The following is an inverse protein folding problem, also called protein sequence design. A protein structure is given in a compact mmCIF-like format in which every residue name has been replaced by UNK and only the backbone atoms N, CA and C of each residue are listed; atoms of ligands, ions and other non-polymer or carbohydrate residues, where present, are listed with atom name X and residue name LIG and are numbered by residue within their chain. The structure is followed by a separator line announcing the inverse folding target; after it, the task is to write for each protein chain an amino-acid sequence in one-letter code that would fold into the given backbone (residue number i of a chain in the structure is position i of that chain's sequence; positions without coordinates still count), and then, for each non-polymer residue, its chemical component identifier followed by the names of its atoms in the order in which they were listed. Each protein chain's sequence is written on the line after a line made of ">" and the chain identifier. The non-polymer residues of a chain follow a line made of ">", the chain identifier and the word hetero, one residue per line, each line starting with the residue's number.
data_IF_115059930874
#
_entry.id   IF_115059930874
#
_cell.length_a   1.000
_cell.length_b   1.000
_cell.length_c   1.000
_cell.angle_alpha   90.00
_cell.angle_beta   90.00
_cell.angle_gamma   90.00
#
_symmetry.space_group_name_H-M   'P 1'
#
loop_
_entity.id
_entity.type
_entity.pdbx_description
1 polymer ?
#
# COMPACT_ATOMS: atom_id res chain seq x y z
N UNK A 1 22.91 47.34 -4.56
CA UNK A 1 20.93 47.54 -3.84
C UNK A 1 21.48 47.53 -2.40
N UNK A 2 20.79 48.62 -2.30
CA UNK A 2 20.76 49.46 -0.48
C UNK A 2 18.56 49.46 -0.66
N UNK A 3 18.95 48.70 0.96
CA UNK A 3 17.05 49.02 2.01
C UNK A 3 17.83 50.46 2.69
N UNK A 4 16.15 51.09 2.35
CA UNK A 4 16.38 52.09 3.36
C UNK A 4 16.23 51.76 4.99
N UNK A 5 16.62 52.89 5.34
CA UNK A 5 16.17 52.57 6.88
C UNK A 5 14.62 52.91 7.13
N UNK A 6 14.27 51.87 8.46
CA UNK A 6 12.57 51.51 8.11
C UNK A 6 11.29 51.51 7.03
N UNK A 7 12.37 50.88 5.72
CA UNK A 7 11.58 50.72 4.92
C UNK A 7 10.63 49.93 5.22
N UNK A 8 10.56 48.98 5.93
CA UNK A 8 9.33 47.74 5.83
C UNK A 8 8.67 47.76 7.31
N UNK A 9 8.99 48.95 8.27
CA UNK A 9 8.53 48.97 9.53
C UNK A 9 7.21 49.41 9.61
N UNK A 10 6.61 47.86 10.27
CA UNK A 10 4.92 48.12 10.86
C UNK A 10 4.68 47.44 9.48
N UNK A 11 5.31 46.69 8.38
CA UNK A 11 4.34 45.73 7.66
C UNK A 11 3.92 44.75 7.97
N UNK A 12 2.68 44.87 8.90
CA UNK A 12 2.03 43.64 9.77
C UNK A 12 1.54 42.44 9.22
N UNK A 13 1.40 42.84 8.31
CA UNK A 13 1.06 41.22 7.18
C UNK A 13 2.05 40.60 6.02
N UNK A 14 3.42 41.00 6.56
CA UNK A 14 4.71 40.68 5.42
C UNK A 14 4.97 39.06 6.10
N UNK A 15 4.86 38.03 5.51
CA UNK A 15 5.21 36.73 5.54
C UNK A 15 6.42 36.58 5.58
N UNK A 16 6.46 36.97 4.17
CA UNK A 16 8.40 35.81 3.90
C UNK A 16 8.68 37.74 2.69
N UNK A 17 10.14 37.43 3.20
CA UNK A 17 11.15 38.33 2.15
C UNK A 17 12.21 37.50 1.87
N UNK A 18 12.72 38.00 0.52
CA UNK A 18 13.97 37.45 -0.36
C UNK A 18 15.14 38.75 -0.02
N UNK A 19 15.97 38.41 0.04
CA UNK A 19 16.94 39.73 0.04
C UNK A 19 17.81 39.18 -0.88
N UNK A 20 18.20 40.43 -2.00
CA UNK A 20 18.67 39.91 -3.16
C UNK A 20 20.24 39.80 -2.64
N UNK A 21 21.04 38.89 -3.38
CA UNK A 21 22.12 38.47 -2.95
C UNK A 21 23.34 39.58 -3.02
N UNK A 22 23.06 41.11 -3.70
CA UNK A 22 23.87 42.33 -3.54
C UNK A 22 23.66 42.72 -2.28
N UNK A 23 22.87 42.53 -1.55
CA UNK A 23 22.81 43.58 -0.33
C UNK A 23 23.81 42.94 0.75
N UNK A 24 24.04 43.95 1.05
CA UNK A 24 25.66 44.42 1.93
C UNK A 24 24.95 44.41 3.58
N UNK A 25 23.68 45.43 3.74
CA UNK A 25 23.43 45.81 4.82
C UNK A 25 21.66 45.52 5.15
N UNK A 26 21.36 45.32 6.48
CA UNK A 26 20.37 45.68 6.84
C UNK A 26 19.85 46.87 7.82
N UNK A 27 19.44 48.18 7.24
CA UNK A 27 19.37 49.23 8.20
C UNK A 27 18.59 49.30 9.45
N UNK A 28 18.83 50.28 10.36
CA UNK A 28 18.44 50.01 11.23
C UNK A 28 16.69 50.26 11.24
N UNK A 29 15.65 49.71 12.67
CA UNK A 29 14.57 49.48 12.52
C UNK A 29 13.75 49.11 10.92
N UNK A 30 14.98 48.70 9.87
CA UNK A 30 13.97 48.09 8.43
C UNK A 30 12.96 47.16 8.28
N UNK A 31 12.52 46.24 9.45
CA UNK A 31 11.53 45.22 9.49
C UNK A 31 10.66 45.46 11.07
N UNK A 32 11.31 45.93 11.61
CA UNK A 32 10.70 46.46 12.70
C UNK A 32 9.08 46.42 12.74
N UNK A 33 8.44 45.49 13.59
CA UNK A 33 7.12 45.52 13.85
C UNK A 33 6.25 44.84 12.70
N UNK A 34 7.48 43.52 12.17
CA UNK A 34 6.86 42.82 10.95
C UNK A 34 6.23 41.67 11.77
N UNK A 35 4.99 41.51 12.27
CA UNK A 35 4.65 41.10 13.15
C UNK A 35 4.25 39.38 12.40
N UNK A 36 4.16 39.28 11.00
CA UNK A 36 3.88 38.16 10.59
C UNK A 36 4.97 37.12 10.00
N UNK A 37 6.04 38.12 9.85
CA UNK A 37 7.15 37.50 9.32
C UNK A 37 7.74 36.14 10.41
N UNK A 38 8.03 34.83 9.07
CA UNK A 38 8.16 33.89 10.13
C UNK A 38 10.15 33.44 10.02
N UNK A 39 10.19 33.79 9.04
CA UNK A 39 11.52 33.52 8.38
C UNK A 39 12.25 34.70 7.67
N UNK A 40 13.73 34.29 7.71
CA UNK A 40 14.36 35.29 7.08
C UNK A 40 15.73 34.95 6.89
N UNK A 41 16.21 34.68 5.38
CA UNK A 41 17.78 34.34 4.64
C UNK A 41 18.22 35.61 4.29
N UNK A 42 19.31 35.54 5.63
CA UNK A 42 20.25 36.57 5.41
C UNK A 42 21.31 36.01 4.16
N UNK A 43 21.63 36.94 3.14
CA UNK A 43 22.45 36.30 1.60
C UNK A 43 23.95 36.55 2.28
N UNK A 44 24.99 35.82 1.80
CA UNK A 44 26.25 35.94 2.46
C UNK A 44 27.26 36.97 2.33
N UNK A 45 26.83 38.01 1.50
CA UNK A 45 27.09 39.11 1.07
C UNK A 45 26.84 40.49 2.74
N UNK A 46 25.81 40.25 3.49
CA UNK A 46 25.11 40.61 4.43
C UNK A 46 26.20 41.00 5.68
N UNK A 47 26.72 42.29 5.95
CA UNK A 47 27.82 41.83 6.67
C UNK A 47 27.52 42.91 8.31
N UNK A 48 26.47 43.74 8.15
CA UNK A 48 25.98 44.43 8.92
C UNK A 48 24.10 44.30 9.11
N UNK A 49 23.77 43.59 10.61
CA UNK A 49 22.28 43.89 10.77
C UNK A 49 21.87 45.24 12.04
N UNK A 50 21.31 46.12 11.37
CA UNK A 50 21.23 47.85 12.54
C UNK A 50 20.42 47.09 13.68
N UNK A 51 20.12 48.06 14.51
CA UNK A 51 19.30 48.28 15.53
C UNK A 51 17.88 48.32 15.42
N UNK A 52 17.33 47.62 16.28
CA UNK A 52 15.96 47.37 16.51
C UNK A 52 15.27 47.03 15.51
N UNK A 53 16.09 46.32 13.94
CA UNK A 53 15.83 46.52 12.89
C UNK A 53 14.54 44.80 12.58
N UNK A 54 14.50 43.80 13.34
CA UNK A 54 13.70 42.95 13.46
C UNK A 54 12.63 42.89 15.35
N UNK A 55 13.03 44.06 15.85
CA UNK A 55 12.38 44.46 17.09
C UNK A 55 10.90 44.11 16.69
N UNK A 56 10.00 43.46 17.79
CA UNK A 56 8.51 43.31 17.51
C UNK A 56 8.24 42.10 16.44
N UNK A 57 8.85 41.86 15.68
CA UNK A 57 8.68 40.44 14.88
C UNK A 57 8.22 39.52 15.69
N UNK A 58 7.18 38.95 16.33
CA UNK A 58 6.61 38.48 16.91
C UNK A 58 6.61 37.30 16.50
N UNK A 59 6.35 36.79 14.97
CA UNK A 59 6.47 35.49 14.44
C UNK A 59 7.67 34.87 14.25
N UNK A 60 8.92 35.49 14.38
CA UNK A 60 10.25 35.51 13.01
C UNK A 60 11.06 34.33 13.94
N UNK A 61 11.31 32.82 13.92
CA UNK A 61 11.35 31.99 15.09
C UNK A 61 13.21 31.56 14.02
N UNK A 62 13.27 31.77 12.92
CA UNK A 62 14.50 31.09 12.01
C UNK A 62 15.30 32.26 11.51
N UNK A 63 16.40 32.74 11.78
CA UNK A 63 17.28 33.70 10.72
C UNK A 63 18.68 32.57 10.29
N UNK A 64 18.42 32.89 8.70
CA UNK A 64 19.34 32.06 8.24
C UNK A 64 20.48 32.70 7.73
N UNK A 65 21.86 32.68 8.33
CA UNK A 65 23.07 33.36 7.28
C UNK A 65 23.78 32.57 7.23
N UNK A 66 23.78 32.76 5.53
CA UNK A 66 24.81 32.09 4.70
C UNK A 66 26.20 32.60 4.44
N UNK A 67 26.46 33.55 5.07
CA UNK A 67 27.79 33.95 5.17
C UNK A 67 28.83 34.10 6.74
N UNK A 68 29.69 34.85 6.42
CA UNK A 68 30.53 35.22 7.91
C UNK A 68 29.21 35.96 8.73
N UNK A 69 29.47 35.86 9.94
CA UNK A 69 28.70 36.51 10.94
C UNK A 69 28.59 37.80 10.72
N UNK A 70 27.60 38.54 10.42
CA UNK A 70 27.32 40.01 10.05
C UNK A 70 27.54 40.61 11.87
N UNK A 71 27.80 41.96 11.64
CA UNK A 71 27.47 42.80 12.57
C UNK A 71 26.33 43.10 13.29
N UNK A 72 26.22 42.75 14.49
CA UNK A 72 24.65 42.56 15.24
C UNK A 72 24.52 43.54 16.38
N UNK A 73 23.62 44.22 17.08
CA UNK A 73 23.21 44.24 18.33
C UNK A 73 23.07 42.50 19.32
N UNK A 74 24.21 43.02 20.16
CA UNK A 74 23.71 41.73 21.07
C UNK A 74 22.40 41.62 21.61
N UNK A 75 22.03 40.33 22.31
CA UNK A 75 20.47 39.75 22.65
C UNK A 75 20.81 40.57 24.14
N UNK A 76 21.44 41.30 24.66
CA UNK A 76 21.41 41.52 25.94
C UNK A 76 21.49 43.14 25.71
N UNK A 77 21.25 43.73 24.92
CA UNK A 77 21.75 45.30 24.16
C UNK A 77 20.03 46.04 24.44
N UNK A 78 19.80 46.98 24.91
CA UNK A 78 18.21 47.96 24.83
C UNK A 78 18.04 47.61 23.14
N UNK A 79 19.13 48.02 22.77
CA UNK A 79 18.32 48.20 20.89
C UNK A 79 19.03 47.03 20.46
N UNK A 80 18.59 45.71 20.73
CA UNK A 80 19.07 44.77 19.69
C UNK A 80 18.41 44.13 18.60
N UNK A 81 19.22 43.44 18.03
CA UNK A 81 18.84 43.64 16.03
C UNK A 81 17.95 42.28 16.34
N UNK A 82 17.40 41.28 17.21
CA UNK A 82 16.75 40.42 16.45
C UNK A 82 16.05 40.35 18.41
N UNK A 83 14.53 39.80 18.14
CA UNK A 83 14.16 39.10 19.68
C UNK A 83 14.84 37.76 20.12
N UNK A 84 15.66 38.09 21.31
CA UNK A 84 16.30 36.98 21.67
C UNK A 84 15.39 35.64 22.66
N UNK A 85 14.40 36.08 22.49
CA UNK A 85 13.53 34.78 23.20
C UNK A 85 13.25 34.11 22.28
N UNK A 86 12.98 34.25 20.89
CA UNK A 86 12.16 33.23 19.94
C UNK A 86 13.12 33.22 18.76
N UNK A 87 14.46 33.94 18.81
CA UNK A 87 14.72 34.00 17.67
C UNK A 87 16.14 33.08 17.51
N UNK A 88 15.89 32.09 16.33
CA UNK A 88 17.42 30.94 16.59
C UNK A 88 18.38 31.14 15.51
N UNK A 89 19.55 31.64 16.05
CA UNK A 89 20.22 32.07 14.45
C UNK A 89 21.18 30.89 14.07
N UNK A 90 20.43 30.04 12.50
CA UNK A 90 21.32 29.05 11.58
C UNK A 90 22.51 29.91 11.25
N UNK A 91 23.53 28.69 11.41
CA UNK A 91 25.03 29.68 10.81
C UNK A 91 25.46 28.19 9.97
N UNK A 92 26.49 28.49 9.37
CA UNK A 92 27.31 27.79 8.15
C UNK A 92 28.79 27.28 9.24
N UNK A 93 28.82 26.37 10.13
CA UNK A 93 29.49 25.75 11.24
C UNK A 93 31.13 25.82 10.50
N UNK A 94 31.26 26.00 9.07
CA UNK A 94 32.67 25.77 8.56
C UNK A 94 33.71 26.98 9.45
N UNK A 95 35.13 26.64 9.66
CA UNK A 95 35.72 27.80 10.04
C UNK A 95 35.78 28.85 9.16
N UNK A 96 35.94 28.87 7.61
CA UNK A 96 36.16 29.48 6.98
C UNK A 96 35.34 30.88 6.94
N UNK A 97 34.11 30.79 7.69
CA UNK A 97 33.15 31.89 8.07
C UNK A 97 33.18 32.51 9.01
N UNK A 98 34.47 31.94 10.19
CA UNK A 98 34.76 32.57 11.07
C UNK A 98 33.00 32.95 12.32
N UNK A 99 32.81 32.09 12.31
CA UNK A 99 31.56 32.40 13.53
C UNK A 99 32.66 31.75 15.12
N UNK A 100 32.30 32.40 15.62
CA UNK A 100 32.91 32.09 17.53
C UNK A 100 31.54 32.35 18.49
N UNK A 101 31.64 31.06 18.97
CA UNK A 101 30.24 31.33 20.20
C UNK A 101 31.36 31.41 21.37
N UNK A 102 30.10 31.87 22.18
CA UNK A 102 30.54 31.79 23.52
C UNK A 102 30.41 30.89 24.74
N UNK A 103 31.05 31.18 25.86
CA UNK A 103 30.89 30.06 26.51
C UNK A 103 29.67 29.08 26.93
N UNK A 104 28.52 29.38 26.64
CA UNK A 104 26.99 28.74 26.68
C UNK A 104 26.47 28.61 25.22
N UNK A 105 27.25 28.44 24.04
CA UNK A 105 26.78 27.77 23.15
C UNK A 105 26.35 28.51 22.11
N UNK A 106 26.29 29.97 22.43
CA UNK A 106 25.59 31.40 21.68
C UNK A 106 26.08 32.22 21.03
N UNK A 107 25.81 32.59 20.14
CA UNK A 107 26.55 34.00 19.30
C UNK A 107 26.05 35.46 19.87
N UNK A 108 26.39 36.17 20.60
CA UNK A 108 26.20 37.35 20.89
C UNK A 108 25.00 37.31 21.85
N UNK A 109 24.74 36.16 22.12
CA UNK A 109 23.88 36.19 23.29
C UNK A 109 22.49 35.07 22.47
N UNK A 110 22.69 35.23 21.43
CA UNK A 110 21.39 34.65 20.84
C UNK A 110 21.56 33.17 20.76
N UNK A 111 20.67 32.62 20.60
CA UNK A 111 20.43 30.89 20.22
C UNK A 111 21.42 30.53 18.88
N UNK A 112 21.72 30.13 18.40
CA UNK A 112 22.21 29.34 17.25
C UNK A 112 21.77 27.96 17.19
N UNK A 113 21.80 27.88 15.95
CA UNK A 113 22.44 25.89 15.22
C UNK A 113 22.66 26.13 13.66
N UNK A 114 23.50 25.10 13.96
CA UNK A 114 24.40 24.87 12.89
C UNK A 114 23.98 24.47 11.96
N UNK A 115 22.39 24.16 11.68
CA UNK A 115 21.66 23.56 10.64
C UNK A 115 20.85 24.68 10.17
N UNK A 116 20.41 24.06 8.63
CA UNK A 116 19.63 25.04 8.05
C UNK A 116 20.13 26.07 7.18
N UNK A 117 21.58 26.60 7.53
CA UNK A 117 22.41 27.45 6.50
C UNK A 117 23.69 26.91 6.26
N UNK A 118 23.62 25.39 5.77
CA UNK A 118 24.88 25.16 4.69
C UNK A 118 24.59 24.93 3.52
N UNK A 119 25.10 25.32 2.81
CA UNK A 119 25.03 25.12 1.25
C UNK A 119 25.02 23.87 0.67
N UNK A 120 25.52 22.80 1.88
CA UNK A 120 25.60 21.71 1.17
C UNK A 120 27.10 21.16 0.07
N UNK A 121 27.41 22.07 -0.46
CA UNK A 121 28.24 22.36 -2.01
C UNK A 121 29.63 22.04 -1.47
N UNK A 122 30.32 21.61 -2.20
CA UNK A 122 32.36 20.76 -1.65
C UNK A 122 32.34 20.74 -0.05
N UNK A 123 31.48 20.05 0.43
CA UNK A 123 31.39 19.33 1.88
C UNK A 123 31.36 17.61 1.36
N UNK A 124 31.82 16.74 2.12
CA UNK A 124 32.02 15.34 2.55
C UNK A 124 30.16 15.23 2.77
N UNK A 125 29.87 14.06 2.51
CA UNK A 125 28.83 12.91 3.25
C UNK A 125 28.74 12.00 3.75
N UNK A 126 28.10 11.35 4.62
CA UNK A 126 28.21 10.06 5.04
C UNK A 126 27.04 9.21 5.15
N UNK A 127 26.56 8.43 4.74
CA UNK A 127 25.26 7.58 5.16
C UNK A 127 25.08 6.84 6.32
N UNK A 128 23.50 6.84 6.51
CA UNK A 128 23.48 6.27 7.95
C UNK A 128 22.38 5.84 7.40
N UNK A 129 22.09 4.57 7.69
CA UNK A 129 21.29 3.46 7.10
C UNK A 129 20.56 2.84 8.44
N UNK A 130 19.01 3.07 8.62
CA UNK A 130 18.13 2.34 9.71
C UNK A 130 17.79 1.10 8.19
N UNK A 131 18.11 -0.41 8.86
CA UNK A 131 17.66 -1.33 7.97
C UNK A 131 16.26 -1.52 7.84
N UNK A 132 15.39 -1.74 6.87
CA UNK A 132 14.02 -2.39 6.55
C UNK A 132 14.14 -4.30 7.44
N UNK A 133 12.53 -3.70 7.73
CA UNK A 133 12.34 -5.24 8.61
C UNK A 133 11.62 -5.70 7.86
N UNK A 134 10.82 -7.03 8.07
CA UNK A 134 9.68 -7.57 7.67
C UNK A 134 8.53 -7.01 7.42
N UNK A 135 8.03 -5.82 8.27
CA UNK A 135 7.13 -5.86 8.59
C UNK A 135 7.05 -3.28 8.37
N UNK A 136 8.35 -3.13 8.76
CA UNK A 136 8.27 -2.26 8.26
C UNK A 136 9.68 -1.44 7.63
N UNK A 137 9.70 -0.30 6.36
CA UNK A 137 10.45 0.16 5.58
C UNK A 137 11.68 0.83 6.45
N UNK A 138 12.50 0.37 5.59
CA UNK A 138 13.91 1.62 6.38
C UNK A 138 14.37 2.44 5.52
N UNK A 139 15.15 2.93 5.30
CA UNK A 139 15.91 4.29 4.81
C UNK A 139 17.92 4.47 5.38
N UNK A 140 18.10 4.80 4.21
CA UNK A 140 19.05 5.36 4.48
C UNK A 140 19.29 7.02 3.90
N UNK A 141 19.48 7.39 5.20
CA UNK A 141 19.60 9.07 5.15
C UNK A 141 20.97 9.57 4.85
N UNK A 142 21.22 10.88 3.88
CA UNK A 142 22.59 11.29 3.28
C UNK A 142 22.79 12.42 4.25
N UNK A 143 23.80 12.40 5.25
CA UNK A 143 24.45 13.54 6.03
C UNK A 143 25.30 14.24 5.63
N UNK A 144 25.08 15.52 5.44
CA UNK A 144 26.34 16.79 5.52
C UNK A 144 27.08 16.62 6.11
N UNK A 145 28.77 16.08 5.91
CA UNK A 145 29.46 16.10 7.36
C UNK A 145 30.15 17.49 8.16
N UNK A 146 29.37 18.67 7.29
CA UNK A 146 29.86 19.84 7.89
C UNK A 146 28.29 20.51 8.86
N UNK A 147 27.94 20.33 8.43
CA UNK A 147 26.45 20.71 9.77
C UNK A 147 25.50 19.44 9.83
N UNK A 148 25.64 18.14 9.51
CA UNK A 148 24.89 16.84 10.41
C UNK A 148 23.48 17.08 9.74
N UNK A 149 22.76 18.17 8.60
CA UNK A 149 22.04 17.59 8.13
C UNK A 149 21.60 16.91 7.21
N UNK A 150 20.71 16.37 7.37
CA UNK A 150 19.75 15.51 5.84
C UNK A 150 19.54 15.85 4.82
N UNK A 151 20.32 15.76 3.95
CA UNK A 151 20.33 16.28 2.22
C UNK A 151 19.49 15.87 1.59
N UNK A 152 19.64 14.00 1.83
CA UNK A 152 18.59 13.22 1.08
C UNK A 152 18.43 12.07 1.69
N UNK A 153 17.53 11.30 1.43
CA UNK A 153 16.66 10.60 2.65
C UNK A 153 16.62 9.56 1.09
N UNK A 154 16.92 7.91 1.09
CA UNK A 154 16.22 6.56 0.23
C UNK A 154 15.73 5.97 1.09
N UNK A 155 14.25 5.62 0.93
CA UNK A 155 13.65 4.55 1.10
C UNK A 155 13.90 3.05 1.30
N UNK A 156 13.72 2.41 1.50
CA UNK A 156 14.39 0.93 1.70
C UNK A 156 12.83 -0.22 2.06
N UNK A 157 11.72 -0.90 0.92
CA UNK A 157 11.20 -1.23 0.96
C UNK A 157 11.31 -2.10 2.38
N UNK A 158 10.03 -2.64 2.95
CA UNK A 158 9.87 -3.33 3.73
C UNK A 158 10.14 -4.87 2.83
N UNK A 159 11.16 -6.18 4.00
CA UNK A 159 11.47 -7.26 3.17
C UNK A 159 10.45 -8.11 2.70
N UNK A 160 9.03 -7.97 3.44
CA UNK A 160 7.75 -9.17 3.74
C UNK A 160 8.29 -10.89 3.59
N UNK A 161 9.58 -10.78 4.05
CA UNK A 161 9.91 -12.07 4.61
C UNK A 161 9.60 -11.95 5.94
N UNK A 162 8.56 -12.77 6.37
CA UNK A 162 8.14 -13.05 7.89
C UNK A 162 8.49 -14.20 8.56
N UNK A 163 9.13 -14.41 9.32
CA UNK A 163 9.05 -15.42 10.30
C UNK A 163 8.36 -15.98 11.47
N UNK A 164 7.12 -16.37 11.12
CA UNK A 164 6.54 -17.21 11.76
C UNK A 164 6.55 -18.08 12.50
N UNK A 165 5.89 -17.95 14.32
CA UNK A 165 5.73 -18.66 15.30
C UNK A 165 5.18 -20.13 14.77
N UNK A 166 5.32 -20.94 15.60
CA UNK A 166 4.53 -22.49 15.81
C UNK A 166 2.60 -22.59 15.03
N UNK A 167 2.36 -20.70 15.50
CA UNK A 167 0.98 -20.42 15.45
C UNK A 167 0.06 -21.43 17.04
N UNK A 168 -0.70 -20.59 17.18
CA UNK A 168 -1.41 -20.89 18.47
C UNK A 168 -2.66 -20.93 18.03
N UNK A 169 -3.92 -21.59 18.25
CA UNK A 169 -4.88 -22.01 18.40
C UNK A 169 -5.75 -20.71 18.72
N UNK A 170 -6.73 -19.97 18.26
CA UNK A 170 -6.97 -18.97 18.85
C UNK A 170 -8.75 -18.97 18.79
N UNK A 171 -8.89 -19.89 17.89
CA UNK A 171 -10.59 -20.44 18.48
C UNK A 171 -10.46 -21.84 18.00
N UNK A 172 -11.53 -22.62 18.29
CA UNK A 172 -11.05 -24.29 18.58
C UNK A 172 -11.82 -24.31 17.62
N UNK A 173 -11.91 -25.40 16.38
CA UNK A 173 -12.92 -25.72 15.35
C UNK A 173 -13.79 -26.46 16.44
N UNK A 174 -15.55 -25.98 15.71
CA UNK A 174 -16.36 -26.92 16.68
C UNK A 174 -16.70 -28.05 15.24
N UNK A 175 -17.85 -28.54 15.74
CA UNK A 175 -18.31 -29.95 14.60
C UNK A 175 -19.13 -28.60 13.04
N UNK A 176 -19.87 -27.53 13.38
CA UNK A 176 -20.28 -26.92 12.41
C UNK A 176 -19.33 -25.70 12.03
N UNK A 177 -18.77 -24.95 13.15
CA UNK A 177 -17.87 -23.93 12.56
C UNK A 177 -16.27 -23.86 12.77
N UNK A 178 -15.56 -23.43 11.78
CA UNK A 178 -14.12 -23.52 11.76
C UNK A 178 -13.55 -23.14 12.78
N UNK A 179 -11.95 -23.70 13.24
CA UNK A 179 -11.26 -22.87 14.08
C UNK A 179 -9.91 -21.77 13.55
N UNK A 180 -10.03 -21.74 14.00
CA UNK A 180 -8.33 -20.34 13.60
C UNK A 180 -7.24 -20.67 14.66
N UNK A 181 -6.50 -20.41 13.84
CA UNK A 181 -4.88 -20.74 14.15
C UNK A 181 -4.36 -19.22 13.71
N UNK A 182 -3.98 -18.79 14.82
CA UNK A 182 -3.10 -17.08 14.60
C UNK A 182 -1.31 -17.91 14.82
N UNK A 183 -0.81 -17.20 13.95
CA UNK A 183 0.64 -17.36 13.73
C UNK A 183 1.01 -15.97 13.86
N UNK A 184 2.09 -15.61 14.44
CA UNK A 184 3.13 -14.35 15.29
C UNK A 184 4.12 -14.16 14.22
N UNK A 185 4.20 -13.24 13.90
CA UNK A 185 6.03 -12.64 13.32
C UNK A 185 6.74 -12.88 14.08
N UNK A 186 7.90 -13.56 14.40
CA UNK A 186 8.68 -13.26 15.62
C UNK A 186 9.76 -11.88 15.86
N UNK A 187 9.63 -11.16 14.50
CA UNK A 187 10.35 -9.99 14.17
C UNK A 187 9.54 -9.07 14.44
N UNK A 188 8.61 -9.17 13.72
CA UNK A 188 7.54 -7.41 13.80
C UNK A 188 6.58 -7.65 14.34
N UNK A 189 5.83 -8.85 14.89
CA UNK A 189 4.55 -8.86 15.69
C UNK A 189 3.52 -8.96 14.95
N UNK A 190 3.60 -8.77 13.80
CA UNK A 190 2.44 -9.33 12.80
C UNK A 190 2.18 -10.43 12.58
N UNK A 191 0.34 -10.63 12.33
CA UNK A 191 -0.42 -12.05 13.03
C UNK A 191 -0.48 -12.43 11.27
N UNK A 192 -0.87 -13.81 11.23
CA UNK A 192 -1.81 -14.40 9.97
C UNK A 192 -2.17 -15.51 10.92
N UNK A 193 -3.66 -15.40 10.23
CA UNK A 193 -4.63 -16.34 10.52
C UNK A 193 -4.58 -17.64 9.63
N UNK A 194 -4.70 -19.03 9.87
CA UNK A 194 -4.99 -20.53 9.37
C UNK A 194 -6.28 -20.82 10.10
N UNK A 195 -7.27 -20.99 9.20
CA UNK A 195 -8.52 -21.83 9.11
C UNK A 195 -8.23 -23.28 9.28
N UNK A 196 -8.75 -23.37 10.32
CA UNK A 196 -8.52 -25.10 11.17
C UNK A 196 -10.47 -25.06 10.40
N UNK A 197 -10.16 -26.34 9.70
CA UNK A 197 -11.78 -27.30 8.81
C UNK A 197 -12.36 -27.15 10.52
N UNK A 198 -14.40 -27.29 10.66
CA UNK A 198 -14.67 -27.20 11.43
C UNK A 198 -14.50 -29.11 11.86
N UNK A 199 -14.59 -29.47 12.97
CA UNK A 199 -14.14 -31.32 13.24
C UNK A 199 -15.45 -31.81 13.01
N UNK A 200 -16.73 -30.98 13.10
CA UNK A 200 -17.71 -31.59 12.71
C UNK A 200 -17.48 -32.33 11.28
N UNK A 201 -17.62 -33.60 10.49
CA UNK A 201 -17.04 -33.99 9.12
C UNK A 201 -17.59 -33.21 8.30
N UNK A 202 -17.23 -33.11 7.27
CA UNK A 202 -17.89 -33.44 5.82
C UNK A 202 -19.70 -33.40 6.79
N UNK A 203 -20.71 -31.79 6.35
CA UNK A 203 -21.85 -32.60 6.29
C UNK A 203 -22.13 -33.11 4.79
N UNK A 204 -21.74 -34.00 4.62
CA UNK A 204 -21.83 -35.20 3.46
C UNK A 204 -23.33 -35.05 3.52
N UNK A 205 -23.95 -34.47 2.46
CA UNK A 205 -25.35 -34.44 2.33
C UNK A 205 -26.13 -35.78 2.13
N UNK A 206 -26.84 -35.82 3.40
CA UNK A 206 -27.40 -37.67 3.42
C UNK A 206 -27.69 -37.74 2.18
N UNK A 207 -27.57 -37.51 1.26
CA UNK A 207 -28.45 -37.43 -0.24
C UNK A 207 -30.11 -37.18 0.03
N UNK A 208 -31.06 -36.70 -0.76
CA UNK A 208 -32.41 -37.48 -0.91
C UNK A 208 -32.86 -35.77 -1.12
N UNK A 209 -34.37 -35.55 -0.89
CA UNK A 209 -34.94 -34.46 -1.02
C UNK A 209 -34.43 -33.03 0.03
N UNK A 210 -33.52 -33.43 1.57
CA UNK A 210 -32.98 -32.10 1.38
C UNK A 210 -31.48 -31.47 1.00
N UNK A 211 -31.07 -32.22 0.03
CA UNK A 211 -29.76 -32.49 -0.48
C UNK A 211 -30.24 -30.99 -1.51
N UNK A 212 -29.65 -29.59 -1.80
CA UNK A 212 -29.19 -28.53 -2.61
C UNK A 212 -29.43 -29.18 -3.77
N UNK A 213 -28.86 -30.04 -4.66
CA UNK A 213 -28.86 -30.71 -5.19
C UNK A 213 -29.83 -31.60 -5.92
N UNK A 214 -30.70 -32.37 -5.02
CA UNK A 214 -31.65 -33.17 -5.41
C UNK A 214 -32.48 -32.57 -7.01
N UNK A 215 -32.60 -31.52 -7.29
CA UNK A 215 -33.41 -31.16 -8.06
C UNK A 215 -32.48 -31.87 -9.29
N UNK A 216 -30.97 -32.10 -9.54
CA UNK A 216 -30.33 -32.15 -10.84
C UNK A 216 -30.41 -33.72 -10.76
N UNK A 217 -30.61 -34.04 -12.45
CA UNK A 217 -30.50 -35.25 -12.24
C UNK A 217 -29.20 -36.23 -12.49
N UNK A 218 -28.09 -35.32 -13.12
CA UNK A 218 -26.91 -35.09 -13.58
C UNK A 218 -25.96 -34.52 -12.75
N UNK A 219 -26.52 -34.61 -11.62
CA UNK A 219 -25.05 -34.86 -9.65
C UNK A 219 -25.20 -36.08 -9.23
N UNK A 220 -23.66 -36.20 -9.24
CA UNK A 220 -23.83 -37.60 -8.71
C UNK A 220 -24.27 -37.90 -6.97
N UNK A 221 -23.93 -39.22 -6.74
CA UNK A 221 -24.42 -39.33 -5.31
C UNK A 221 -23.43 -38.11 -4.31
N UNK A 222 -24.02 -38.19 -2.72
CA UNK A 222 -22.86 -37.93 -1.45
C UNK A 222 -21.52 -38.15 -1.81
N UNK A 223 -21.27 -39.35 -2.53
CA UNK A 223 -19.87 -40.23 -2.67
C UNK A 223 -19.22 -39.20 -3.36
N UNK A 224 -19.44 -38.88 -4.41
CA UNK A 224 -18.89 -38.38 -5.24
C UNK A 224 -18.00 -37.07 -4.92
N UNK A 225 -16.62 -36.83 -5.62
CA UNK A 225 -15.91 -35.52 -5.22
C UNK A 225 -16.27 -34.67 -5.27
N UNK A 226 -17.24 -33.83 -5.73
CA UNK A 226 -18.00 -33.11 -6.79
C UNK A 226 -18.86 -32.86 -6.32
N UNK A 227 -20.15 -33.63 -4.79
CA UNK A 227 -21.46 -33.33 -4.55
C UNK A 227 -21.34 -32.31 -3.61
N UNK A 228 -20.37 -32.01 -2.89
CA UNK A 228 -20.29 -31.50 -2.04
C UNK A 228 -19.74 -29.99 -2.21
N UNK A 229 -19.04 -29.26 -3.13
CA UNK A 229 -18.69 -28.68 -3.58
C UNK A 229 -20.29 -27.50 -4.61
N UNK A 230 -20.91 -28.93 -5.38
CA UNK A 230 -22.11 -28.18 -6.25
C UNK A 230 -22.93 -27.96 -4.99
N UNK A 231 -23.53 -28.67 -4.02
CA UNK A 231 -24.27 -28.47 -3.14
C UNK A 231 -24.37 -27.13 -1.97
N UNK A 232 -22.42 -26.97 -2.31
CA UNK A 232 -22.37 -25.83 -1.48
C UNK A 232 -22.70 -24.63 -2.45
N UNK A 233 -22.52 -24.55 -3.22
CA UNK A 233 -22.62 -23.60 -4.70
C UNK A 233 -24.42 -23.43 -4.94
N UNK A 234 -24.68 -24.06 -5.23
CA UNK A 234 -26.44 -24.22 -4.90
C UNK A 234 -27.23 -23.68 -4.00
N UNK A 235 -27.13 -23.62 -2.59
CA UNK A 235 -27.13 -23.47 -1.86
C UNK A 235 -27.33 -22.05 -1.05
N UNK A 236 -25.76 -21.31 -1.33
CA UNK A 236 -25.82 -19.96 -1.56
C UNK A 236 -26.29 -19.35 -3.10
N UNK A 237 -26.81 -19.87 -3.93
CA UNK A 237 -27.42 -19.41 -4.85
C UNK A 237 -26.02 -19.15 -5.74
N UNK A 238 -24.86 -19.07 -5.38
CA UNK A 238 -23.57 -18.97 -6.47
C UNK A 238 -23.79 -19.59 -7.75
N UNK A 239 -24.03 -20.41 -8.05
CA UNK A 239 -24.34 -21.40 -9.21
C UNK A 239 -25.75 -22.19 -9.31
N UNK A 240 -26.62 -21.74 -10.45
CA UNK A 240 -27.86 -22.59 -10.78
C UNK A 240 -27.16 -23.73 -11.98
N UNK A 241 -28.55 -24.28 -12.14
CA UNK A 241 -28.70 -25.41 -13.56
C UNK A 241 -28.46 -24.24 -14.77
N UNK A 242 -28.26 -25.53 -15.71
CA UNK A 242 -28.44 -25.40 -16.89
C UNK A 242 -29.32 -25.22 -17.57
N UNK A 243 -30.46 -25.94 -16.88
CA UNK A 243 -31.75 -26.35 -17.23
C UNK A 243 -32.55 -27.00 -16.64
N UNK A 244 -33.66 -27.30 -17.09
CA UNK A 244 -35.18 -27.90 -16.01
C UNK A 244 -34.33 -29.44 -15.53
N UNK A 245 -33.70 -29.47 -14.34
CA UNK A 245 -33.46 -30.75 -13.54
C UNK A 245 -31.79 -31.03 -14.25
N UNK A 246 -31.33 -30.13 -14.77
CA UNK A 246 -29.59 -30.43 -15.12
C UNK A 246 -28.80 -29.28 -14.66
N UNK A 247 -27.88 -29.76 -13.67
CA UNK A 247 -26.52 -28.93 -13.11
C UNK A 247 -25.49 -28.46 -14.33
N UNK A 248 -25.13 -29.43 -15.16
CA UNK A 248 -24.17 -29.93 -16.02
C UNK A 248 -22.44 -29.51 -15.73
N UNK A 249 -22.31 -30.75 -14.45
CA UNK A 249 -21.28 -30.97 -13.69
C UNK A 249 -19.60 -31.02 -14.69
N UNK A 250 -20.20 -31.50 -16.13
CA UNK A 250 -18.90 -31.88 -16.77
C UNK A 250 -18.57 -30.93 -17.91
N UNK A 251 -19.54 -29.91 -18.07
CA UNK A 251 -19.56 -29.10 -18.88
C UNK A 251 -18.48 -27.70 -18.35
N UNK A 252 -18.04 -27.56 -19.44
CA UNK A 252 -16.87 -26.69 -18.99
C UNK A 252 -17.52 -25.29 -18.40
N UNK A 253 -16.85 -24.41 -17.66
CA UNK A 253 -17.15 -23.34 -17.35
C UNK A 253 -16.77 -22.03 -18.14
N UNK A 254 -17.08 -21.25 -18.78
CA UNK A 254 -16.85 -19.72 -19.63
C UNK A 254 -16.58 -18.83 -18.42
N UNK A 255 -15.74 -17.73 -19.02
CA UNK A 255 -15.02 -16.87 -18.13
C UNK A 255 -16.17 -15.76 -17.69
N UNK A 256 -17.21 -15.70 -18.49
CA UNK A 256 -18.70 -14.67 -17.77
C UNK A 256 -19.29 -15.58 -16.46
N UNK A 257 -19.09 -17.25 -16.57
CA UNK A 257 -19.75 -17.62 -15.59
C UNK A 257 -18.99 -18.01 -14.21
N UNK A 258 -17.63 -17.57 -14.09
CA UNK A 258 -17.01 -17.36 -13.18
C UNK A 258 -16.97 -16.03 -12.38
N UNK A 259 -17.42 -14.98 -13.35
CA UNK A 259 -17.48 -13.76 -12.98
C UNK A 259 -18.80 -13.20 -12.16
N UNK A 260 -19.55 -14.19 -13.22
CA UNK A 260 -20.98 -13.76 -12.41
C UNK A 260 -20.75 -14.88 -10.80
N UNK A 261 -20.68 -15.41 -10.75
CA UNK A 261 -20.30 -16.35 -9.34
C UNK A 261 -19.80 -14.94 -8.70
N UNK A 262 -18.54 -14.58 -8.79
CA UNK A 262 -17.74 -13.72 -7.59
C UNK A 262 -18.77 -12.65 -7.67
N UNK A 263 -19.98 -11.93 -8.73
CA UNK A 263 -20.33 -11.27 -8.17
C UNK A 263 -21.55 -11.39 -7.08
N UNK A 264 -22.19 -12.59 -7.47
CA UNK A 264 -23.13 -13.31 -6.54
C UNK A 264 -22.42 -13.20 -5.31
N UNK A 265 -21.25 -13.63 -5.00
CA UNK A 265 -20.16 -13.30 -3.99
C UNK A 265 -20.08 -12.21 -3.10
N UNK A 266 -19.78 -11.42 -3.82
CA UNK A 266 -20.16 -10.32 -3.33
C UNK A 266 -20.83 -9.35 -2.83
N UNK A 267 -22.02 -10.21 -3.00
CA UNK A 267 -23.33 -9.04 -2.98
C UNK A 267 -23.43 -8.08 -2.94
N UNK A 268 -22.85 -7.34 -3.82
CA UNK A 268 -23.19 -5.93 -4.74
C UNK A 268 -24.47 -5.76 -4.84
N UNK A 269 -24.95 -4.77 -4.53
CA UNK A 269 -25.75 -4.12 -5.32
C UNK A 269 -26.08 -2.77 -5.99
N UNK A 270 -24.72 -2.51 -6.33
CA UNK A 270 -24.74 -1.06 -7.07
C UNK A 270 -25.35 -2.04 -8.54
N UNK A 271 -25.85 -0.70 -9.33
CA UNK A 271 -26.06 -0.57 -11.14
C UNK A 271 -25.46 -0.37 -11.41
N UNK A 272 -24.92 -1.46 -12.52
CA UNK A 272 -23.82 -1.50 -12.99
C UNK A 272 -24.30 -1.67 -14.75
N UNK A 273 -25.61 -1.41 -14.83
CA UNK A 273 -26.55 -1.84 -16.27
C UNK A 273 -25.86 -0.79 -17.18
N UNK A 274 -25.28 0.72 -16.58
CA UNK A 274 -24.96 2.01 -17.77
C UNK A 274 -23.19 2.08 -17.87
N UNK A 275 -22.89 1.12 -16.90
CA UNK A 275 -20.90 1.24 -16.56
C UNK A 275 -20.60 1.38 -18.10
N UNK A 276 -19.94 1.87 -18.46
CA UNK A 276 -18.86 2.10 -19.88
C UNK A 276 -17.88 0.55 -19.42
N UNK A 277 -17.87 0.22 -20.32
CA UNK A 277 -16.70 -1.03 -20.68
C UNK A 277 -16.58 -0.83 -22.50
N UNK A 278 -15.27 -1.17 -22.31
CA UNK A 278 -14.49 -1.17 -23.80
C UNK A 278 -14.69 -2.25 -24.55
N UNK A 279 -15.21 -3.58 -24.07
CA UNK A 279 -15.35 -4.49 -24.99
C UNK A 279 -16.33 -4.49 -25.57
N UNK A 280 -16.34 -5.21 -26.95
CA UNK A 280 -17.40 -5.05 -28.02
C UNK A 280 -17.98 -6.60 -28.09
N UNK A 281 -17.48 -7.55 -27.51
CA UNK A 281 -18.06 -8.45 -27.14
C UNK A 281 -19.18 -8.67 -25.79
N UNK A 282 -19.19 -7.61 -25.08
CA UNK A 282 -20.41 -7.41 -24.14
C UNK A 282 -21.11 -6.52 -24.45
N UNK A 283 -22.40 -6.86 -24.56
CA UNK A 283 -23.51 -5.67 -24.90
C UNK A 283 -24.31 -5.48 -23.40
N UNK A 284 -24.75 -4.41 -23.10
CA UNK A 284 -26.40 -4.26 -22.52
C UNK A 284 -26.66 -5.13 -22.82
N UNK A 285 -27.57 -6.05 -21.68
CA UNK A 285 -28.70 -6.78 -21.47
C UNK A 285 -28.06 -8.22 -22.17
N UNK A 286 -27.25 -8.56 -22.60
CA UNK A 286 -25.80 -10.05 -21.67
C UNK A 286 -26.41 -10.29 -20.56
N UNK A 287 -26.86 -11.37 -20.09
CA UNK A 287 -26.80 -11.95 -18.79
C UNK A 287 -25.91 -11.57 -17.86
N UNK A 288 -24.55 -11.46 -18.51
CA UNK A 288 -23.23 -11.22 -17.89
C UNK A 288 -22.88 -10.16 -17.68
N UNK A 289 -23.59 -8.92 -18.15
CA UNK A 289 -23.05 -7.68 -18.25
C UNK A 289 -22.41 -7.07 -16.91
N UNK A 290 -24.13 -7.13 -16.02
CA UNK A 290 -23.42 -6.62 -14.98
C UNK A 290 -22.29 -6.75 -14.52
N UNK A 291 -22.39 -8.15 -14.06
CA UNK A 291 -21.24 -8.92 -13.57
C UNK A 291 -19.85 -8.80 -14.17
N UNK A 292 -19.53 -8.42 -15.56
CA UNK A 292 -18.48 -8.26 -16.01
C UNK A 292 -18.17 -6.56 -15.68
N UNK A 293 -19.23 -5.67 -15.90
CA UNK A 293 -18.89 -4.44 -15.76
C UNK A 293 -18.07 -3.88 -14.19
N UNK A 294 -19.34 -4.86 -13.63
CA UNK A 294 -18.64 -5.17 -11.95
C UNK A 294 -17.31 -5.24 -11.32
N UNK A 295 -16.77 -6.49 -12.27
CA UNK A 295 -15.55 -6.83 -11.86
C UNK A 295 -14.39 -6.02 -12.70
N UNK A 296 -14.92 -5.45 -13.79
CA UNK A 296 -13.91 -4.29 -14.85
C UNK A 296 -13.94 -3.27 -13.63
N UNK A 297 -14.84 -2.76 -13.45
CA UNK A 297 -14.73 -1.49 -12.28
C UNK A 297 -14.23 -1.59 -11.00
N UNK A 298 -13.77 -2.74 -10.53
CA UNK A 298 -12.88 -3.30 -9.34
C UNK A 298 -11.69 -3.59 -10.13
N UNK A 299 -11.48 -3.44 -10.89
CA UNK A 299 -10.16 -4.36 -11.30
C UNK A 299 -9.81 -5.75 -11.05
N UNK A 300 -10.67 -6.20 -11.11
CA UNK A 300 -10.77 -7.98 -10.76
C UNK A 300 -9.97 -8.59 -11.80
N UNK A 301 -11.09 -8.62 -13.08
CA UNK A 301 -11.06 -8.50 -14.17
C UNK A 301 -10.07 -7.84 -15.74
N UNK A 302 -9.20 -8.22 -16.29
CA UNK A 302 -9.00 -7.06 -17.88
C UNK A 302 -9.59 -8.21 -19.13
N UNK A 303 -9.90 -7.70 -20.18
CA UNK A 303 -10.65 -8.22 -21.27
C UNK A 303 -9.14 -9.42 -21.58
N UNK A 304 -9.21 -9.85 -22.58
CA UNK A 304 -8.41 -10.77 -23.39
C UNK A 304 -7.57 -10.34 -24.54
N UNK A 305 -8.28 -8.86 -24.66
CA UNK A 305 -7.27 -7.88 -25.50
C UNK A 305 -8.27 -6.92 -24.79
N UNK A 306 -7.60 -5.06 -25.47
CA UNK A 306 -8.21 -4.45 -24.93
C UNK A 306 -9.34 -3.79 -25.62
N UNK A 307 -10.19 -4.16 -26.29
CA UNK A 307 -11.85 -4.61 -26.75
C UNK A 307 -12.17 -6.12 -26.69
N UNK A 308 -11.94 -6.60 -26.24
CA UNK A 308 -12.55 -8.49 -25.87
C UNK A 308 -12.22 -8.91 -24.70
N UNK A 309 -13.60 -9.18 -24.03
CA UNK A 309 -13.26 -9.77 -22.60
C UNK A 309 -14.16 -11.21 -23.02
N UNK A 310 -13.96 -12.27 -24.26
CA UNK A 310 -13.93 -13.56 -24.38
C UNK A 310 -15.22 -13.55 -23.40
N UNK A 311 -16.72 -13.39 -23.17
CA UNK A 311 -17.38 -14.19 -22.03
C UNK A 311 -17.69 -15.40 -22.31
N UNK A 312 -17.91 -15.96 -23.64
CA UNK A 312 -18.44 -17.16 -23.44
C UNK A 312 -17.27 -18.09 -24.21
N UNK A 313 -15.78 -17.88 -23.81
CA UNK A 313 -14.87 -18.74 -23.93
C UNK A 313 -14.75 -19.20 -22.89
N UNK A 314 -14.32 -20.91 -22.63
CA UNK A 314 -13.69 -21.70 -22.28
C UNK A 314 -12.87 -21.14 -20.80
N UNK A 315 -13.09 -21.17 -19.60
CA UNK A 315 -12.29 -20.21 -18.66
C UNK A 315 -10.92 -21.79 -18.49
N UNK A 316 -9.69 -21.24 -18.57
CA UNK A 316 -8.74 -22.16 -18.21
C UNK A 316 -8.05 -22.03 -16.94
N UNK A 317 -8.06 -23.03 -15.97
CA UNK A 317 -7.50 -23.12 -14.44
C UNK A 317 -6.61 -22.14 -14.32
N UNK A 318 -5.50 -21.48 -14.77
CA UNK A 318 -5.07 -20.66 -14.60
C UNK A 318 -5.87 -18.86 -14.60
N UNK A 319 -6.74 -19.00 -16.03
CA UNK A 319 -7.64 -17.35 -15.55
C UNK A 319 -7.91 -17.35 -14.57
N UNK A 320 -8.57 -18.31 -14.32
CA UNK A 320 -9.74 -18.65 -13.20
C UNK A 320 -9.22 -18.25 -11.60
N UNK A 321 -7.77 -18.65 -11.67
CA UNK A 321 -6.65 -18.82 -10.64
C UNK A 321 -6.47 -16.98 -10.64
N UNK A 322 -6.10 -16.64 -11.45
CA UNK A 322 -6.40 -15.00 -12.16
C UNK A 322 -7.16 -13.98 -11.09
N UNK A 323 -8.53 -14.52 -11.68
CA UNK A 323 -9.38 -13.56 -11.25
C UNK A 323 -9.98 -13.75 -10.17
N UNK A 324 -10.02 -15.32 -9.24
CA UNK A 324 -9.66 -15.27 -8.46
C UNK A 324 -8.89 -14.58 -7.05
N UNK A 325 -7.71 -14.36 -7.65
CA UNK A 325 -6.48 -13.78 -6.82
C UNK A 325 -7.07 -11.78 -6.88
N UNK A 326 -7.50 -11.75 -8.32
CA UNK A 326 -7.31 -10.84 -8.10
C UNK A 326 -8.80 -9.85 -7.12
N UNK A 327 -10.11 -11.04 -7.22
CA UNK A 327 -11.45 -10.76 -6.20
C UNK A 327 -10.54 -10.51 -5.00
N UNK A 328 -9.70 -11.75 -4.30
CA UNK A 328 -8.77 -11.63 -2.94
C UNK A 328 -8.31 -10.30 -2.71
N UNK A 329 -7.38 -10.17 -3.33
CA UNK A 329 -6.41 -8.56 -3.48
C UNK A 329 -7.64 -7.23 -3.12
N UNK A 330 -8.79 -7.11 -3.72
CA UNK A 330 -9.98 -6.21 -3.59
C UNK A 330 -10.58 -6.56 -2.28
N UNK A 331 -11.27 -7.56 -1.81
CA UNK A 331 -12.04 -7.55 -0.91
C UNK A 331 -11.76 -8.47 0.21
N UNK A 332 -10.46 -9.03 0.12
CA UNK A 332 -10.04 -9.82 1.00
C UNK A 332 -8.54 -10.05 1.43
N UNK A 333 -7.71 -8.61 1.48
CA UNK A 333 -6.25 -8.81 1.21
C UNK A 333 -5.38 -9.29 2.05
N UNK A 334 -5.92 -9.50 3.21
CA UNK A 334 -5.44 -10.36 4.19
C UNK A 334 -5.36 -12.05 3.63
N UNK A 335 -5.82 -12.35 2.32
CA UNK A 335 -5.37 -13.89 2.08
C UNK A 335 -5.07 -13.49 1.26
N UNK A 336 -4.44 -12.72 0.98
CA UNK A 336 -3.25 -12.85 -0.49
C UNK A 336 -2.41 -13.54 -0.75
N UNK A 337 -1.67 -13.51 0.81
CA UNK A 337 -0.70 -14.44 1.14
C UNK A 337 -0.30 -15.72 0.83
N UNK A 338 0.51 -16.59 1.38
CA UNK A 338 0.79 -17.84 1.45
C UNK A 338 0.85 -18.62 -0.04
N UNK A 339 1.88 -18.05 -0.31
CA UNK A 339 1.97 -18.87 -1.83
C UNK A 339 2.71 -19.92 -1.63
N UNK A 340 3.14 -20.90 -2.92
CA UNK A 340 3.53 -22.68 -2.71
C UNK A 340 4.54 -22.60 -4.00
N UNK A 341 5.52 -22.81 -3.84
CA UNK A 341 6.08 -23.34 -5.10
C UNK A 341 5.82 -24.40 -5.92
N UNK A 342 5.59 -24.23 -7.45
CA UNK A 342 5.03 -25.11 -8.69
C UNK A 342 5.54 -26.23 -8.90
N UNK A 343 7.34 -25.95 -7.98
CA UNK A 343 7.85 -27.01 -8.58
C UNK A 343 7.71 -28.13 -8.34
N UNK A 344 6.91 -28.55 -7.87
CA UNK A 344 6.38 -30.17 -7.36
C UNK A 344 5.85 -31.01 -8.21
N UNK A 345 5.09 -29.93 -9.99
CA UNK A 345 4.66 -31.01 -10.27
C UNK A 345 4.93 -30.30 -11.82
N UNK A 346 5.28 -31.42 -12.97
CA UNK A 346 5.71 -31.83 -13.77
C UNK A 346 5.64 -30.64 -14.26
N UNK A 347 4.43 -29.94 -14.73
CA UNK A 347 4.05 -29.31 -15.77
C UNK A 347 4.08 -27.83 -15.40
N UNK A 348 4.81 -27.31 -14.09
CA UNK A 348 5.00 -25.76 -13.81
C UNK A 348 5.28 -25.06 -14.62
N UNK A 349 6.47 -25.09 -15.68
CA UNK A 349 7.12 -24.67 -16.97
C UNK A 349 5.78 -24.05 -17.85
N UNK A 350 4.78 -24.58 -17.71
CA UNK A 350 3.61 -24.44 -18.61
C UNK A 350 2.62 -23.37 -18.15
N UNK A 351 3.21 -22.91 -16.71
CA UNK A 351 2.26 -21.57 -16.16
C UNK A 351 2.56 -20.28 -17.03
N UNK A 352 1.64 -19.63 -17.42
CA UNK A 352 2.44 -18.26 -17.96
C UNK A 352 2.26 -17.32 -17.10
N UNK A 353 3.66 -16.50 -17.58
CA UNK A 353 4.20 -15.71 -16.82
C UNK A 353 3.28 -14.83 -16.24
N UNK A 354 2.34 -14.25 -16.45
CA UNK A 354 1.02 -13.65 -15.77
C UNK A 354 0.18 -14.17 -15.09
N UNK A 355 0.13 -15.55 -14.82
CA UNK A 355 -0.96 -16.39 -13.73
C UNK A 355 -0.10 -16.83 -13.01
N UNK A 356 1.32 -16.54 -13.36
CA UNK A 356 2.58 -17.39 -12.17
C UNK A 356 2.09 -17.06 -10.47
N UNK A 357 2.11 -15.94 -10.26
CA UNK A 357 1.57 -15.32 -8.91
C UNK A 357 0.43 -16.31 -8.30
N UNK A 358 -1.04 -15.80 -9.13
CA UNK A 358 -2.10 -16.47 -8.86
C UNK A 358 -2.26 -18.17 -8.27
N UNK A 359 -1.20 -18.26 -9.58
CA UNK A 359 -1.68 -20.14 -9.44
C UNK A 359 -0.81 -20.20 -8.53
N UNK A 360 0.44 -19.74 -8.00
CA UNK A 360 0.98 -20.22 -6.44
C UNK A 360 0.38 -20.03 -5.31
N UNK A 361 -0.23 -18.97 -5.34
CA UNK A 361 -1.48 -18.43 -4.28
C UNK A 361 -2.48 -19.63 -4.03
N UNK A 362 -2.76 -19.76 -5.35
CA UNK A 362 -3.92 -20.86 -5.55
C UNK A 362 -3.93 -22.38 -4.49
N UNK A 363 -2.48 -22.38 -5.00
CA UNK A 363 -1.80 -23.88 -4.77
C UNK A 363 -1.59 -23.95 -3.41
N UNK A 364 -0.81 -22.78 -3.16
CA UNK A 364 -0.25 -22.44 -1.27
C UNK A 364 -1.94 -22.46 -0.68
N UNK A 365 -3.07 -22.27 -0.70
CA UNK A 365 -4.06 -22.23 -0.36
C UNK A 365 -5.29 -23.23 -0.90
N UNK A 366 -4.12 -23.97 -1.35
CA UNK A 366 -5.53 -25.39 -1.43
C UNK A 366 -6.46 -25.30 -2.23
N UNK A 367 -6.57 -24.03 -2.96
CA UNK A 367 -7.87 -23.92 -4.03
C UNK A 367 -7.79 -24.76 -5.43
N UNK A 368 -6.75 -25.06 -5.65
CA UNK A 368 -6.03 -25.86 -6.60
C UNK A 368 -4.79 -26.54 -6.28
N UNK A 369 -5.74 -28.40 -6.38
CA UNK A 369 -4.85 -29.21 -6.38
C UNK A 369 -4.26 -29.83 -7.57
N UNK A 370 -3.46 -30.42 -7.90
CA UNK A 370 -3.03 -31.27 -9.08
C UNK A 370 -4.44 -32.53 -9.33
N UNK A 371 -3.94 -32.45 -10.85
CA UNK A 371 -5.00 -33.11 -11.29
C UNK A 371 -4.32 -34.99 -12.09
N UNK A 372 -4.48 -35.73 -11.82
CA UNK A 372 -3.88 -37.22 -12.25
C UNK A 372 -4.27 -38.32 -11.99
N UNK A 373 -4.09 -39.30 -11.80
CA UNK A 373 -3.98 -40.56 -11.93
C UNK A 373 -2.20 -41.43 -11.57
N UNK A 374 -2.31 -42.42 -10.84
CA UNK A 374 -0.97 -43.68 -10.75
C UNK A 374 0.64 -42.36 -9.92
N UNK A 375 0.05 -41.28 -8.98
CA UNK A 375 1.09 -40.37 -8.28
C UNK A 375 1.46 -39.56 -8.64
N UNK A 376 1.17 -39.17 -10.12
CA UNK A 376 1.44 -37.75 -10.32
C UNK A 376 0.13 -36.90 -10.63
N UNK A 377 1.10 -35.76 -10.01
CA UNK A 377 -0.06 -34.14 -9.89
C UNK A 377 0.32 -33.62 -11.11
N UNK A 378 -0.43 -32.86 -11.76
CA UNK A 378 -0.55 -32.01 -13.18
C UNK A 378 -1.41 -30.83 -12.31
N UNK A 379 -1.09 -30.01 -12.91
CA UNK A 379 -1.39 -28.29 -12.71
C UNK A 379 -2.26 -28.16 -13.38
N UNK A 380 -2.17 -28.33 -14.61
CA UNK A 380 -2.94 -28.46 -16.09
C UNK A 380 -3.54 -26.73 -16.16
N UNK A 381 -2.69 -26.25 -16.23
CA UNK A 381 -2.98 -24.25 -16.12
C UNK A 381 -3.14 -24.25 -17.81
N UNK A 382 -3.89 -24.73 -19.03
CA UNK A 382 -4.21 -24.19 -20.07
C UNK A 382 -5.09 -25.14 -20.14
N UNK A 383 -5.56 -26.13 -19.10
CA UNK A 383 -6.90 -27.08 -19.01
C UNK A 383 -8.08 -26.47 -18.43
N UNK A 384 -9.04 -26.47 -19.38
CA UNK A 384 -10.54 -26.05 -18.76
C UNK A 384 -11.21 -26.59 -17.74
N UNK A 385 -11.67 -25.22 -16.61
CA UNK A 385 -12.28 -26.03 -15.36
C UNK A 385 -13.86 -26.14 -16.22
N UNK A 386 -14.10 -27.20 -15.45
CA UNK A 386 -15.58 -27.87 -15.66
C UNK A 386 -16.41 -27.14 -14.38
N UNK A 387 -17.56 -27.73 -14.41
CA UNK A 387 -18.21 -26.88 -13.57
C UNK A 387 -18.05 -26.98 -12.44
N UNK A 388 -18.30 -29.01 -11.67
CA UNK A 388 -17.80 -29.37 -11.05
C UNK A 388 -16.38 -28.87 -10.27
N UNK A 389 -15.67 -28.83 -10.70
CA UNK A 389 -14.12 -28.40 -10.50
C UNK A 389 -14.02 -27.04 -10.11
N UNK A 390 -15.09 -25.98 -11.13
CA UNK A 390 -15.17 -24.60 -10.30
C UNK A 390 -16.06 -25.21 -9.07
N UNK A 391 -17.15 -25.36 -8.90
CA UNK A 391 -17.98 -25.47 -7.57
C UNK A 391 -17.14 -25.87 -6.30
N UNK A 392 -16.20 -27.14 -6.87
CA UNK A 392 -15.26 -27.28 -5.33
C UNK A 392 -14.07 -25.99 -5.35
N UNK A 393 -13.47 -25.31 -6.06
CA UNK A 393 -12.45 -24.26 -5.70
C UNK A 393 -13.66 -23.22 -5.51
N UNK A 394 -14.64 -22.81 -5.88
CA UNK A 394 -14.94 -21.64 -5.13
C UNK A 394 -15.52 -22.11 -4.07
N UNK A 395 -16.19 -23.30 -3.65
CA UNK A 395 -16.46 -23.58 -2.13
C UNK A 395 -15.08 -23.66 -1.39
N UNK A 396 -14.31 -24.31 -1.56
CA UNK A 396 -12.51 -23.83 -0.90
C UNK A 396 -12.59 -22.15 -0.73
N UNK A 397 -12.42 -21.83 -2.00
CA UNK A 397 -12.02 -20.21 -1.45
C UNK A 397 -12.96 -19.01 -0.47
N UNK A 398 -14.32 -19.74 -0.65
CA UNK A 398 -15.63 -18.96 0.29
C UNK A 398 -15.33 -19.83 1.99
N UNK A 399 -14.74 -21.01 2.16
CA UNK A 399 -13.79 -21.33 3.47
C UNK A 399 -12.91 -20.82 3.42
N UNK A 400 -11.95 -20.09 2.69
CA UNK A 400 -10.84 -19.46 2.77
C UNK A 400 -10.45 -18.08 3.33
N UNK A 401 -11.73 -17.25 2.51
CA UNK A 401 -12.17 -16.40 2.79
C UNK A 401 -13.24 -15.68 4.14
N UNK A 402 -13.60 -17.42 4.86
CA UNK A 402 -14.84 -17.05 6.10
C UNK A 402 -15.79 -16.65 5.64
N UNK A 403 -16.26 -16.99 4.54
CA UNK A 403 -17.73 -16.82 3.80
C UNK A 403 -18.63 -18.28 4.01
#
# INVERSE_FOLDING_TARGET
>A
TELGASAFTGCTALTDVTLPAGVAAIPDGCFQGCIALKDIKLPGTVTRVGHNTFTGCTALGDVRCYGAPPTVQPAGAAEHSFEPAIVTIHYNPDPVYGWTLDADGKWQGYTVSSKGACLHTGYGTHENTVPATCGEAGRTETICDNCGEVIATKEIPATGAHTWDNGTVTTEPTATTPGVRTYTCTICGQTKNEIIPATGGSTVCPGGPSCPSYGFRDVAGPADWSHEGIDYCVRRSLMVGTGVGTFSPDMACSRAQIVQILYNLSGDKTDYGNYYLPFTDVAPGDWFYEAVAWAYANDIVAGTSASTFAPNDVITREQMAVILYGYTAKFAPEFTGNAASLSTFPDAGSVANWAYTAMSWAVGNGLISGMGSGGVSYLAPQGSATRAQASAIIMRYCQLIGQ
#
